data_IF_487114547831
#
_entry.id   IF_487114547831
#
_cell.length_a   1.000
_cell.length_b   1.000
_cell.length_c   1.000
_cell.angle_alpha   90.00
_cell.angle_beta   90.00
_cell.angle_gamma   90.00
#
_symmetry.space_group_name_H-M   'P 1'
#
loop_
_entity.id
_entity.type
_entity.pdbx_description
1 polymer ?
#
# COMPACT_ATOMS: atom_id res chain seq x y z
N UNK A 1 10.40 -12.28 24.60
CA UNK A 1 11.49 -11.37 24.04
C UNK A 1 11.44 -11.18 22.89
N UNK A 2 10.30 -10.08 22.81
CA UNK A 2 10.07 -9.58 21.02
C UNK A 2 9.33 -8.15 21.76
N UNK A 3 9.67 -7.30 21.65
CA UNK A 3 9.47 -5.71 22.49
C UNK A 3 10.21 -4.89 22.28
N UNK A 4 11.53 -4.69 21.43
CA UNK A 4 11.79 -3.66 20.98
C UNK A 4 12.45 -3.43 19.25
N UNK A 5 11.95 -4.63 18.67
CA UNK A 5 12.71 -4.59 17.39
C UNK A 5 11.63 -3.31 16.73
N UNK A 6 9.93 -3.37 17.04
CA UNK A 6 9.06 -2.81 16.28
C UNK A 6 9.64 -1.26 15.57
N UNK A 7 9.52 -0.79 17.28
CA UNK A 7 9.69 0.75 16.67
C UNK A 7 10.95 1.59 16.27
N UNK A 8 11.67 0.41 15.50
CA UNK A 8 13.42 0.51 15.34
C UNK A 8 12.58 0.56 13.46
N UNK A 9 11.86 -0.18 13.45
CA UNK A 9 11.94 -0.72 11.33
C UNK A 9 10.73 0.42 11.24
N UNK A 10 9.93 0.94 11.87
CA UNK A 10 8.70 2.23 11.21
C UNK A 10 9.30 3.17 10.90
N UNK A 11 11.01 3.54 11.74
CA UNK A 11 11.67 4.44 11.77
C UNK A 11 12.27 4.20 10.11
N UNK A 12 12.65 3.31 10.05
CA UNK A 12 13.56 3.04 8.29
C UNK A 12 12.13 3.02 7.16
N UNK A 13 12.26 3.84 6.21
CA UNK A 13 12.04 3.70 4.62
C UNK A 13 10.86 2.75 4.70
N UNK A 14 9.79 2.70 5.31
CA UNK A 14 8.13 2.10 4.94
C UNK A 14 7.41 2.51 3.55
N UNK A 15 6.82 1.34 3.70
CA UNK A 15 6.24 1.27 1.90
C UNK A 15 4.69 1.13 2.32
N UNK A 16 3.96 2.31 1.88
CA UNK A 16 2.50 2.14 1.80
C UNK A 16 1.75 2.43 0.43
N UNK A 17 0.80 1.26 0.15
CA UNK A 17 -0.03 1.38 -0.65
C UNK A 17 -1.56 1.82 -0.31
N UNK A 18 -2.00 3.02 -1.01
CA UNK A 18 -3.05 3.56 -0.96
C UNK A 18 -3.86 3.22 -2.88
N UNK A 19 -5.27 2.79 -2.96
CA UNK A 19 -6.00 2.34 -4.06
C UNK A 19 -6.43 3.66 -4.05
N UNK A 20 -6.33 3.99 -5.41
CA UNK A 20 -6.15 5.49 -5.83
C UNK A 20 -7.10 5.72 -7.32
N UNK A 21 -8.26 6.98 -6.82
CA UNK A 21 -9.00 6.79 -8.07
C UNK A 21 -9.06 8.67 -8.26
N UNK A 22 -8.46 8.84 -9.50
CA UNK A 22 -8.77 10.73 -9.24
C UNK A 22 -8.29 11.71 -8.55
N UNK A 23 -6.91 11.00 -7.80
CA UNK A 23 -6.58 12.06 -6.84
C UNK A 23 -6.94 11.78 -5.25
N UNK A 24 -7.98 10.63 -5.21
CA UNK A 24 -8.29 10.51 -4.14
C UNK A 24 -8.09 9.28 -3.55
N UNK A 25 -8.35 8.63 -2.70
CA UNK A 25 -8.93 7.44 -2.05
C UNK A 25 -9.37 6.73 -2.81
N UNK A 26 -9.69 5.38 -3.45
CA UNK A 26 -10.82 4.75 -3.62
C UNK A 26 -11.65 3.98 -2.30
N UNK A 27 -12.63 4.29 -2.49
CA UNK A 27 -13.57 3.16 -1.72
C UNK A 27 -13.03 1.90 -1.03
N UNK A 28 -13.13 1.31 -2.20
CA UNK A 28 -13.00 -0.40 -2.17
C UNK A 28 -11.93 -0.19 -2.97
N UNK A 29 -10.46 -1.29 -2.58
CA UNK A 29 -9.21 -1.61 -2.32
C UNK A 29 -9.11 -2.80 -3.56
N UNK A 30 -10.11 -3.53 -3.96
CA UNK A 30 -10.21 -4.51 -4.77
C UNK A 30 -10.89 -4.07 -6.22
N UNK A 31 -11.51 -3.31 -6.49
CA UNK A 31 -11.91 -2.74 -7.72
C UNK A 31 -11.52 -1.19 -8.22
N UNK A 32 -10.40 -0.91 -7.37
CA UNK A 32 -9.66 0.22 -8.16
C UNK A 32 -8.48 -0.50 -8.77
N UNK A 33 -8.96 1.05 -9.98
CA UNK A 33 -7.73 0.23 -11.09
C UNK A 33 -6.28 0.30 -10.82
N UNK A 34 -5.90 1.66 -9.65
CA UNK A 34 -4.49 1.74 -9.52
C UNK A 34 -3.79 1.69 -7.79
N UNK A 35 -2.93 1.20 -7.67
CA UNK A 35 -2.73 1.20 -6.22
C UNK A 35 -1.43 2.46 -6.12
N UNK A 36 -1.20 3.50 -5.77
CA UNK A 36 0.01 4.31 -5.65
C UNK A 36 0.45 3.74 -4.41
N UNK A 37 1.89 3.75 -4.44
CA UNK A 37 2.69 3.41 -3.15
C UNK A 37 3.58 4.57 -2.98
N UNK A 38 3.92 4.52 -1.80
CA UNK A 38 4.44 5.50 -0.55
C UNK A 38 5.55 5.12 -0.27
N UNK A 39 6.54 5.70 0.18
CA UNK A 39 7.85 5.53 0.79
C UNK A 39 7.45 6.55 1.96
N UNK A 40 7.42 5.76 3.16
CA UNK A 40 7.53 6.53 4.30
C UNK A 40 8.95 6.88 5.25
N UNK A 41 9.16 7.92 5.29
CA UNK A 41 10.41 8.30 6.11
C UNK A 41 10.76 9.57 6.79
N UNK A 42 10.50 8.98 8.24
CA UNK A 42 9.97 9.76 9.46
C UNK A 42 8.25 10.61 9.24
N UNK A 43 8.57 11.84 9.23
CA UNK A 43 7.46 12.53 8.56
C UNK A 43 7.03 12.86 6.96
N UNK A 44 8.02 12.06 6.28
CA UNK A 44 7.78 12.55 4.74
C UNK A 44 7.04 11.15 4.13
N UNK A 45 6.33 11.58 3.55
CA UNK A 45 5.76 10.56 2.55
C UNK A 45 6.34 11.05 0.98
N UNK A 46 6.45 10.17 0.19
CA UNK A 46 6.91 10.03 -1.80
C UNK A 46 6.36 8.97 -2.11
N UNK A 47 5.56 9.56 -3.46
CA UNK A 47 5.04 8.74 -3.97
C UNK A 47 6.39 8.06 -4.96
N UNK A 48 6.34 6.76 -4.74
CA UNK A 48 7.28 6.13 -5.78
C UNK A 48 7.28 5.22 -6.79
N UNK A 49 5.75 4.39 -6.84
CA UNK A 49 5.27 4.33 -8.25
C UNK A 49 3.71 3.75 -8.17
N UNK A 50 3.13 3.70 -9.33
CA UNK A 50 1.86 3.18 -9.19
C UNK A 50 1.62 1.55 -9.75
N UNK A 51 0.67 0.65 -9.21
CA UNK A 51 0.80 -0.38 -9.47
C UNK A 51 -0.87 -0.50 -10.58
N UNK A 52 -0.55 -0.80 -11.91
CA UNK A 52 -1.68 -0.80 -12.20
C UNK A 52 -2.57 -2.22 -12.38
N UNK A 53 -3.75 -2.35 -11.88
CA UNK A 53 -4.31 -3.33 -11.15
C UNK A 53 -5.78 -3.92 -11.81
N UNK A 54 -5.50 -3.45 -13.30
CA UNK A 54 -7.04 -3.71 -14.11
C UNK A 54 -7.06 -5.48 -14.11
N UNK A 55 -8.54 -6.26 -14.02
CA UNK A 55 -8.81 -7.29 -14.27
C UNK A 55 -7.96 -8.14 -13.36
N UNK A 56 -7.22 -7.66 -12.36
CA UNK A 56 -6.72 -9.17 -11.59
C UNK A 56 -7.50 -9.02 -10.01
N UNK A 57 -7.40 -10.28 -10.02
CA UNK A 57 -8.05 -11.08 -8.98
C UNK A 57 -7.54 -10.09 -7.25
N UNK A 58 -8.47 -10.34 -6.79
CA UNK A 58 -7.49 -9.78 -4.74
C UNK A 58 -6.40 -10.37 -4.46
N UNK A 59 -6.03 -11.75 -4.49
CA UNK A 59 -4.54 -12.57 -4.62
C UNK A 59 -4.25 -12.08 -5.25
N UNK A 60 -3.71 -11.95 -6.71
CA UNK A 60 -2.96 -11.06 -7.52
C UNK A 60 -2.49 -9.78 -7.19
N UNK A 61 -3.39 -8.72 -6.54
CA UNK A 61 -3.07 -7.61 -6.21
C UNK A 61 -2.54 -7.58 -4.96
N UNK A 62 -2.54 -8.53 -3.76
CA UNK A 62 -2.30 -8.56 -2.38
C UNK A 62 -0.91 -9.45 -2.84
N UNK A 63 -0.35 -10.12 -3.98
CA UNK A 63 0.89 -10.56 -4.57
C UNK A 63 1.70 -9.54 -4.88
N UNK A 64 1.28 -8.55 -5.56
CA UNK A 64 2.10 -6.51 -6.33
C UNK A 64 2.73 -6.29 -4.84
N UNK A 65 1.59 -6.07 -3.90
CA UNK A 65 1.57 -5.48 -2.48
C UNK A 65 3.24 -6.02 -2.43
N UNK A 66 2.94 -7.10 -2.15
CA UNK A 66 4.39 -7.99 -1.40
C UNK A 66 5.34 -7.70 -2.04
N UNK A 67 5.81 -8.16 -3.57
CA UNK A 67 6.64 -7.84 -4.37
C UNK A 67 6.69 -6.45 -3.98
N UNK A 68 6.09 -5.28 -4.38
CA UNK A 68 6.70 -4.10 -4.26
C UNK A 68 7.11 -3.67 -2.94
N UNK A 69 6.74 -4.53 -2.02
CA UNK A 69 7.88 -4.43 -0.48
C UNK A 69 6.59 -3.45 0.38
N UNK A 70 5.53 -3.44 -0.13
CA UNK A 70 4.38 -2.58 0.91
C UNK A 70 3.98 -3.42 1.61
N UNK A 71 4.45 -2.95 2.88
CA UNK A 71 4.21 -3.26 4.41
C UNK A 71 2.67 -2.89 5.03
N UNK A 72 1.93 -2.39 4.29
CA UNK A 72 0.67 -1.40 5.26
C UNK A 72 0.25 -1.06 3.77
N UNK A 73 -1.28 -1.52 3.90
CA UNK A 73 -2.28 -0.92 2.99
C UNK A 73 -3.55 0.01 3.63
N UNK A 74 -3.51 0.72 3.34
CA UNK A 74 -4.87 2.17 3.56
C UNK A 74 -5.80 1.75 2.24
N UNK A 75 -6.90 1.61 2.55
CA UNK A 75 -8.19 1.73 2.03
C UNK A 75 -9.45 1.65 2.84
N UNK A 76 -10.72 2.18 2.20
CA UNK A 76 -11.82 2.34 3.04
C UNK A 76 -12.83 0.82 3.13
N UNK A 77 -12.57 0.19 2.28
CA UNK A 77 -13.30 -1.27 2.28
C UNK A 77 -12.59 -2.08 1.61
N UNK A 78 -12.46 -3.81 1.43
CA UNK A 78 -12.48 -4.80 0.47
C UNK A 78 -13.25 -5.43 0.62
N UNK A 79 -14.02 -5.66 -0.59
CA UNK A 79 -15.33 -6.67 -1.12
C UNK A 79 -14.90 -8.07 -0.39
N UNK A 80 -16.47 -8.78 0.03
CA UNK A 80 -16.27 -10.06 0.73
C UNK A 80 -16.16 -11.08 -0.36
#
# INVERSE_FOLDING_TARGET
>A
MVGLAHPMLWIMAMKVAIPEWQGRVSPVFDVAGHLQVFEIDGESARPIHALVCEEETVSSRVARLVEAGATLLICGAISR
#
